data_IF_406839651566
#
_entry.id   IF_406839651566
#
_cell.length_a   1.000
_cell.length_b   1.000
_cell.length_c   1.000
_cell.angle_alpha   90.00
_cell.angle_beta   90.00
_cell.angle_gamma   90.00
#
_symmetry.space_group_name_H-M   'P 1'
#
loop_
_entity.id
_entity.type
_entity.pdbx_description
1 polymer ?
#
# COMPACT_ATOMS: atom_id res chain seq x y z
N UNK A 1 -5.81 -13.86 6.99
CA UNK A 1 -4.86 -13.34 8.62
C UNK A 1 -4.80 -12.05 7.65
N UNK A 2 -4.55 -10.77 9.30
CA UNK A 2 -4.33 -9.19 8.50
C UNK A 2 -3.21 -9.20 9.71
N UNK A 3 -2.09 -8.13 9.30
CA UNK A 3 -1.16 -7.63 10.61
C UNK A 3 -0.60 -6.45 9.67
N UNK A 4 -0.75 -5.62 10.89
CA UNK A 4 -0.26 -4.28 10.52
C UNK A 4 0.83 -4.10 11.47
N UNK A 5 1.87 -3.30 11.09
CA UNK A 5 3.13 -3.41 11.67
C UNK A 5 3.62 -1.42 12.03
N UNK A 6 3.77 -0.94 13.22
CA UNK A 6 4.07 0.34 13.41
C UNK A 6 4.88 0.50 14.64
N UNK A 7 5.16 1.47 14.59
CA UNK A 7 6.35 1.79 14.90
C UNK A 7 7.10 3.47 15.00
N UNK A 8 8.03 3.41 16.26
CA UNK A 8 8.63 5.19 15.42
C UNK A 8 9.52 4.67 14.36
N UNK A 9 9.90 6.53 13.39
CA UNK A 9 10.91 6.47 12.93
C UNK A 9 12.22 5.89 12.98
N UNK A 10 13.10 4.87 12.69
CA UNK A 10 14.22 4.40 12.18
C UNK A 10 14.19 3.09 13.14
N UNK A 11 12.69 2.39 13.93
CA UNK A 11 12.96 1.12 14.20
C UNK A 11 13.04 0.07 13.71
N UNK A 12 13.11 -0.07 12.23
CA UNK A 12 13.42 -0.81 11.24
C UNK A 12 12.06 -2.11 10.60
N UNK A 13 10.66 -1.23 11.36
CA UNK A 13 9.40 -1.38 10.57
C UNK A 13 9.69 -2.02 9.32
N UNK A 14 9.97 -1.16 8.04
CA UNK A 14 9.94 -1.79 6.90
C UNK A 14 10.92 -2.94 6.57
N UNK A 15 12.34 -2.93 7.01
CA UNK A 15 12.87 -4.07 7.43
C UNK A 15 11.85 -5.25 7.99
N UNK A 16 11.37 -5.40 8.84
CA UNK A 16 10.58 -6.11 9.40
C UNK A 16 9.96 -7.25 9.10
N UNK A 17 8.70 -5.80 7.91
CA UNK A 17 7.80 -6.18 7.27
C UNK A 17 8.05 -7.10 6.09
N UNK A 18 8.83 -6.46 5.61
CA UNK A 18 9.82 -7.01 4.09
C UNK A 18 9.75 -8.76 4.50
N UNK A 19 10.55 -9.11 5.62
CA UNK A 19 11.20 -10.42 5.93
C UNK A 19 10.07 -10.93 6.28
N UNK A 20 9.30 -10.77 7.04
CA UNK A 20 7.92 -11.26 7.16
C UNK A 20 7.05 -11.65 6.14
N UNK A 21 7.21 -10.37 4.84
CA UNK A 21 6.37 -10.99 3.78
C UNK A 21 6.85 -11.98 3.06
N UNK A 22 8.58 -11.80 2.70
CA UNK A 22 9.21 -12.74 1.98
C UNK A 22 8.87 -14.26 2.47
N UNK A 23 9.29 -14.25 4.19
CA UNK A 23 8.73 -15.36 4.70
C UNK A 23 7.30 -16.22 5.08
N UNK A 24 6.56 -15.57 4.56
CA UNK A 24 4.85 -16.16 4.26
C UNK A 24 4.70 -16.01 3.03
N UNK A 25 5.77 -15.43 1.78
CA UNK A 25 5.39 -16.23 0.73
C UNK A 25 6.64 -17.35 0.56
N UNK A 26 7.19 -17.32 0.92
CA UNK A 26 8.57 -18.91 1.00
C UNK A 26 7.31 -20.01 1.70
N UNK A 27 6.64 -19.47 2.16
CA UNK A 27 5.50 -20.86 3.18
C UNK A 27 4.33 -21.19 1.96
N UNK A 28 4.41 -20.36 1.10
CA UNK A 28 2.79 -20.97 -0.08
C UNK A 28 1.67 -19.91 0.61
N UNK A 29 1.90 -18.95 1.46
CA UNK A 29 0.78 -17.81 1.55
C UNK A 29 0.60 -16.78 0.52
N UNK A 30 -0.60 -16.55 -0.30
CA UNK A 30 -0.65 -15.50 -1.11
C UNK A 30 -0.52 -14.10 0.29
N UNK A 31 0.32 -12.95 -0.24
CA UNK A 31 0.30 -11.76 0.38
C UNK A 31 0.28 -10.89 -0.20
N UNK A 32 -0.76 -9.72 0.34
CA UNK A 32 -1.36 -8.57 -0.15
C UNK A 32 -0.34 -7.89 0.82
N UNK A 33 0.98 -6.76 0.36
CA UNK A 33 1.89 -6.16 1.17
C UNK A 33 1.16 -4.31 0.69
N UNK A 34 0.98 -3.78 1.41
CA UNK A 34 0.53 -2.70 1.79
C UNK A 34 1.40 -1.48 2.27
N UNK A 35 2.07 -0.75 1.66
CA UNK A 35 2.93 0.30 2.29
C UNK A 35 2.14 1.24 2.66
N UNK A 36 1.82 1.97 4.13
CA UNK A 36 1.18 2.95 4.29
C UNK A 36 1.94 4.14 4.78
N UNK A 37 3.35 4.01 5.13
CA UNK A 37 4.14 5.22 5.22
C UNK A 37 4.72 5.92 3.65
N UNK A 38 4.70 7.13 4.24
CA UNK A 38 4.47 8.40 2.96
C UNK A 38 5.93 8.37 2.66
N UNK A 39 7.01 7.61 3.16
CA UNK A 39 8.71 8.03 2.22
C UNK A 39 8.58 6.11 1.67
N UNK A 40 7.61 5.59 1.14
CA UNK A 40 7.30 4.66 0.66
C UNK A 40 8.59 3.51 0.28
N UNK A 41 9.23 2.75 1.03
CA UNK A 41 10.52 2.00 1.08
C UNK A 41 10.30 0.65 1.35
N UNK A 42 9.16 0.35 1.07
CA UNK A 42 8.52 -1.46 1.13
C UNK A 42 9.14 -1.69 -0.11
N UNK A 43 8.61 -1.81 -1.34
CA UNK A 43 8.71 -2.05 -2.76
C UNK A 43 10.40 -2.16 -2.60
N UNK A 44 11.06 -1.23 -2.46
CA UNK A 44 12.54 -1.44 -2.49
C UNK A 44 13.07 -1.88 -1.86
N UNK A 45 12.40 -2.47 -0.26
CA UNK A 45 13.21 -3.39 0.41
C UNK A 45 12.57 -5.00 0.00
N UNK A 46 11.57 -4.91 -0.24
CA UNK A 46 11.29 -6.51 -1.53
C UNK A 46 11.96 -6.60 -2.61
N UNK A 47 12.99 -5.80 -3.39
CA UNK A 47 13.58 -5.66 -4.10
C UNK A 47 12.99 -5.77 -5.30
N UNK A 48 11.99 -5.00 -5.55
CA UNK A 48 10.79 -4.59 -6.75
C UNK A 48 11.80 -3.80 -7.80
N UNK A 49 12.34 -4.36 -9.04
CA UNK A 49 12.98 -3.30 -9.85
C UNK A 49 12.03 -2.24 -10.05
N UNK A 50 12.77 -1.18 -10.16
CA UNK A 50 12.22 0.24 -10.51
C UNK A 50 11.72 0.69 -9.44
N UNK A 51 11.61 0.40 -8.23
CA UNK A 51 10.63 0.66 -7.15
C UNK A 51 10.32 2.22 -7.24
N UNK A 52 11.30 3.40 -7.29
CA UNK A 52 11.25 4.57 -7.38
C UNK A 52 10.40 5.38 -8.94
N UNK A 53 10.06 4.11 -9.69
CA UNK A 53 8.60 4.70 -10.68
C UNK A 53 7.39 3.88 -10.29
N UNK A 54 6.62 3.36 -8.94
CA UNK A 54 5.68 2.97 -8.44
C UNK A 54 5.25 4.27 -8.23
N UNK A 55 3.95 4.89 -8.50
CA UNK A 55 3.45 5.95 -8.60
C UNK A 55 2.54 5.02 -7.13
N UNK A 56 2.05 5.95 -6.39
CA UNK A 56 1.66 5.41 -5.38
C UNK A 56 0.04 5.85 -5.71
N UNK A 57 -1.16 4.95 -5.02
CA UNK A 57 -2.46 4.75 -5.26
C UNK A 57 -2.91 5.91 -4.78
N UNK A 58 -2.61 7.08 -3.78
CA UNK A 58 -2.99 8.00 -3.35
C UNK A 58 -2.84 9.44 -4.69
N UNK A 59 -1.89 8.65 -5.47
CA UNK A 59 -2.06 9.86 -6.85
C UNK A 59 -2.44 10.09 -7.81
N UNK A 60 -3.36 8.29 -7.97
CA UNK A 60 -4.07 7.93 -9.23
C UNK A 60 -5.63 8.71 -9.16
N UNK A 61 -5.62 9.66 -9.44
CA UNK A 61 -6.99 10.53 -9.19
C UNK A 61 -7.89 9.71 -10.20
N UNK A 62 -7.57 9.38 -10.84
CA UNK A 62 -8.50 8.52 -12.32
C UNK A 62 -9.14 7.31 -11.66
N UNK A 63 -8.08 6.58 -11.31
CA UNK A 63 -8.46 5.22 -10.57
C UNK A 63 -8.95 5.56 -9.37
N UNK A 64 -9.20 6.55 -8.46
CA UNK A 64 -9.84 6.78 -7.58
C UNK A 64 -11.10 7.38 -8.01
N UNK A 65 -11.43 8.16 -8.71
CA UNK A 65 -12.37 8.16 -9.03
C UNK A 65 -13.28 7.18 -9.43
N UNK A 66 -12.59 6.41 -10.61
CA UNK A 66 -13.58 5.87 -10.96
C UNK A 66 -14.23 4.60 -9.93
N UNK A 67 -13.31 3.91 -9.10
CA UNK A 67 -13.93 3.12 -8.33
C UNK A 67 -14.22 3.60 -6.95
N UNK A 68 -14.45 4.51 -6.68
CA UNK A 68 -15.27 5.60 -5.04
C UNK A 68 -16.33 6.08 -6.08
N UNK A 69 -16.49 7.11 -6.92
CA UNK A 69 -17.08 8.18 -7.33
C UNK A 69 -16.93 9.49 -6.97
N UNK A 70 -15.68 9.45 -5.93
CA UNK A 70 -15.29 10.52 -4.96
C UNK A 70 -14.84 11.50 -6.20
N UNK A 71 -14.38 13.01 -5.91
CA UNK A 71 -13.24 13.76 -6.95
C UNK A 71 -13.18 14.86 -5.34
N UNK A 72 -11.74 14.60 -5.63
CA UNK A 72 -11.16 15.26 -4.04
C UNK A 72 -11.25 17.18 -4.33
N UNK A 73 -12.31 17.65 -3.60
CA UNK A 73 -12.82 19.16 -3.63
C UNK A 73 -14.37 19.41 -3.92
N UNK A 74 -14.41 18.03 -4.32
CA UNK A 74 -16.34 18.40 -4.54
C UNK A 74 -16.88 18.19 -3.55
N UNK A 75 -17.75 19.14 -2.83
CA UNK A 75 -18.81 18.95 -1.37
C UNK A 75 -20.20 17.95 -2.22
N UNK A 76 -20.17 16.76 -1.18
CA UNK A 76 -21.55 16.33 -1.53
C UNK A 76 -21.28 15.28 -2.34
N UNK A 77 -19.92 14.84 -2.72
CA UNK A 77 -19.72 13.44 -3.68
C UNK A 77 -20.40 12.09 -2.96
N UNK A 78 -20.59 11.28 -3.68
CA UNK A 78 -21.12 10.21 -2.99
C UNK A 78 -19.79 9.04 -2.73
N UNK A 79 -19.34 8.62 -1.62
CA UNK A 79 -18.08 8.20 -1.32
C UNK A 79 -18.71 6.51 -1.70
N UNK A 80 -18.60 5.51 -2.66
CA UNK A 80 -18.57 3.73 -2.57
C UNK A 80 -18.16 3.73 -1.35
N UNK A 81 -18.03 2.75 -0.39
CA UNK A 81 -17.64 2.81 0.30
C UNK A 81 -17.07 1.32 0.03
N UNK A 82 -17.79 0.09 -0.28
CA UNK A 82 -17.17 -0.79 -0.87
C UNK A 82 -17.14 -0.29 -2.47
N UNK A 83 -16.01 -0.09 -3.41
CA UNK A 83 -15.91 -0.10 -4.58
C UNK A 83 -15.41 -1.78 -5.11
N UNK A 84 -15.73 -2.25 -6.64
CA UNK A 84 -15.18 -3.32 -6.67
C UNK A 84 -13.78 -2.76 -7.47
N UNK A 85 -12.86 -4.13 -6.53
CA UNK A 85 -11.94 -3.50 -7.16
C UNK A 85 -10.93 -4.92 -7.58
#
# INVERSE_FOLDING_TARGET
>A
MKIAVSGKGGVGKTTFAALMIRTLNEQGKHVLAIDADPDANLAGALGIKDSDKIVPIAEMKELIFERTGAQAGTIGGYFKLNPKV
#
